data_IF_531736769848
#
_entry.id   IF_531736769848
#
_cell.length_a   1.000
_cell.length_b   1.000
_cell.length_c   1.000
_cell.angle_alpha   90.00
_cell.angle_beta   90.00
_cell.angle_gamma   90.00
#
_symmetry.space_group_name_H-M   'P 1'
#
loop_
_entity.id
_entity.type
_entity.pdbx_description
1 polymer ?
#
# COMPACT_ATOMS: atom_id res chain seq x y z
N UNK A 1 -41.23 36.36 -42.03
CA UNK A 1 -40.36 35.77 -41.88
C UNK A 1 -39.10 35.53 -40.66
N UNK A 2 -38.51 34.60 -40.12
CA UNK A 2 -38.09 34.70 -38.92
C UNK A 2 -36.65 35.24 -39.17
N UNK A 3 -35.71 35.87 -38.12
CA UNK A 3 -34.23 36.51 -38.71
C UNK A 3 -33.76 34.67 -38.23
N UNK A 4 -32.32 34.97 -38.56
CA UNK A 4 -31.25 33.87 -38.75
C UNK A 4 -31.06 33.98 -37.46
N UNK A 5 -30.45 32.57 -36.55
CA UNK A 5 -29.76 32.57 -35.17
C UNK A 5 -28.58 32.36 -35.51
N UNK A 6 -27.94 32.81 -34.77
CA UNK A 6 -26.18 33.12 -34.70
C UNK A 6 -25.54 31.72 -34.31
N UNK A 7 -24.06 31.53 -35.11
CA UNK A 7 -23.68 29.99 -34.76
C UNK A 7 -22.77 29.77 -33.48
N UNK A 8 -23.42 28.50 -32.56
CA UNK A 8 -22.95 28.44 -31.44
C UNK A 8 -21.68 28.00 -31.57
N UNK A 9 -21.16 28.67 -30.80
CA UNK A 9 -19.28 28.72 -30.53
C UNK A 9 -18.50 27.82 -29.87
N UNK A 10 -18.55 26.67 -30.24
CA UNK A 10 -17.96 25.19 -29.52
C UNK A 10 -16.84 25.48 -28.74
N UNK A 11 -16.85 25.82 -27.32
CA UNK A 11 -15.72 26.44 -26.55
C UNK A 11 -14.93 24.98 -26.23
N UNK A 12 -13.71 25.16 -27.28
CA UNK A 12 -12.64 24.10 -27.50
C UNK A 12 -12.36 24.32 -25.24
N UNK A 13 -12.22 22.80 -25.01
CA UNK A 13 -11.86 22.77 -23.72
C UNK A 13 -10.65 22.60 -23.62
N UNK A 14 -10.06 23.55 -22.65
CA UNK A 14 -8.44 23.28 -22.64
C UNK A 14 -7.90 22.31 -21.90
N UNK A 15 -7.35 21.99 -23.28
CA UNK A 15 -6.66 20.62 -22.70
C UNK A 15 -4.97 21.37 -21.59
N UNK A 16 -5.37 20.39 -20.83
CA UNK A 16 -4.45 20.27 -19.30
C UNK A 16 -3.07 20.01 -19.81
N UNK A 17 -2.42 20.98 -20.03
CA UNK A 17 -1.07 21.30 -20.01
C UNK A 17 -0.55 20.09 -18.87
N UNK A 18 0.27 18.98 -18.88
CA UNK A 18 1.28 18.73 -17.26
C UNK A 18 1.80 19.91 -16.56
N UNK A 19 1.64 20.28 -15.93
CA UNK A 19 1.96 21.00 -14.60
C UNK A 19 3.33 20.44 -14.43
N UNK A 20 4.65 21.48 -14.92
CA UNK A 20 5.64 21.00 -14.25
C UNK A 20 6.22 20.55 -12.70
N UNK A 21 6.57 19.67 -12.05
CA UNK A 21 6.59 18.88 -10.49
C UNK A 21 6.81 19.77 -9.77
N UNK A 22 5.84 20.67 -9.32
CA UNK A 22 6.59 21.43 -7.62
C UNK A 22 6.72 20.62 -6.94
N UNK A 23 7.70 20.79 -5.84
CA UNK A 23 8.02 20.09 -4.97
C UNK A 23 6.70 20.63 -3.73
N UNK A 24 6.47 19.61 -3.12
CA UNK A 24 5.39 19.41 -2.45
C UNK A 24 5.35 18.97 -1.18
N UNK A 25 5.78 19.35 0.09
CA UNK A 25 5.93 18.78 0.93
C UNK A 25 4.77 18.70 2.09
N UNK A 26 4.53 17.96 2.80
CA UNK A 26 3.58 18.09 3.94
C UNK A 26 4.02 18.96 4.90
N UNK A 27 3.03 19.78 5.63
CA UNK A 27 3.87 20.05 7.09
C UNK A 27 4.28 19.09 8.02
N UNK A 28 5.60 19.49 8.60
CA UNK A 28 5.79 18.64 9.64
C UNK A 28 5.82 18.69 11.00
N UNK A 29 5.15 17.76 11.22
CA UNK A 29 4.81 18.13 12.85
C UNK A 29 5.96 18.38 13.87
N UNK A 30 6.93 18.26 13.73
CA UNK A 30 8.27 18.33 14.70
C UNK A 30 9.46 19.05 14.06
N UNK A 31 10.32 19.95 14.56
CA UNK A 31 11.24 20.18 13.78
C UNK A 31 12.47 19.15 14.32
N UNK A 32 12.92 19.26 12.56
CA UNK A 32 13.89 18.12 12.73
C UNK A 32 15.29 18.68 13.10
N UNK A 33 15.13 19.95 13.94
CA UNK A 33 16.64 20.06 14.38
C UNK A 33 16.46 19.87 16.53
N UNK A 34 15.40 19.92 17.10
CA UNK A 34 15.18 19.99 18.38
C UNK A 34 13.93 19.45 18.57
N UNK A 35 13.12 19.14 17.62
CA UNK A 35 12.11 18.38 17.79
C UNK A 35 10.73 18.95 18.13
N UNK A 36 10.69 20.25 18.63
CA UNK A 36 9.73 21.16 18.98
C UNK A 36 8.70 20.83 18.24
N UNK A 37 7.39 20.97 18.53
CA UNK A 37 6.46 20.71 17.89
C UNK A 37 5.87 22.02 17.32
N UNK A 38 5.79 23.02 17.92
CA UNK A 38 6.03 24.42 17.44
C UNK A 38 6.43 24.97 16.65
N UNK A 39 5.61 24.86 15.14
CA UNK A 39 6.80 25.24 13.92
C UNK A 39 5.30 26.28 13.23
N UNK A 40 5.97 27.30 12.55
CA UNK A 40 4.96 28.08 11.38
C UNK A 40 5.88 28.18 10.08
N UNK A 41 4.73 28.81 9.51
CA UNK A 41 5.10 28.92 7.88
C UNK A 41 6.35 29.59 8.00
N UNK A 42 7.10 30.18 7.23
CA UNK A 42 7.87 31.08 6.63
C UNK A 42 8.40 31.50 5.60
N UNK A 43 7.47 31.65 4.48
CA UNK A 43 7.59 31.80 3.04
C UNK A 43 8.11 30.88 2.28
N UNK A 44 8.54 31.35 1.34
CA UNK A 44 8.89 30.13 0.05
C UNK A 44 10.19 30.52 -0.41
N UNK A 45 10.83 29.03 -1.28
CA UNK A 45 11.41 29.73 -1.83
C UNK A 45 11.79 28.92 -3.52
N UNK A 46 11.98 30.00 -4.62
CA UNK A 46 12.34 29.56 -5.86
C UNK A 46 13.14 28.34 -5.66
N UNK A 47 12.65 27.08 -6.89
CA UNK A 47 13.39 26.50 -7.36
C UNK A 47 13.04 25.88 -8.88
N UNK A 48 14.36 25.33 -9.49
CA UNK A 48 14.04 25.03 -10.91
C UNK A 48 13.14 23.95 -11.50
N UNK A 49 12.80 23.24 -10.23
CA UNK A 49 11.07 22.71 -10.18
C UNK A 49 10.35 23.06 -9.40
N UNK A 50 10.33 24.29 -8.98
CA UNK A 50 9.32 24.98 -8.35
C UNK A 50 8.78 25.12 -6.76
N UNK A 51 8.32 25.89 -6.61
CA UNK A 51 8.20 26.69 -4.53
C UNK A 51 8.34 25.84 -3.76
N UNK A 52 8.91 25.84 -2.81
CA UNK A 52 9.08 24.80 -1.42
C UNK A 52 8.98 25.93 -0.45
N UNK A 53 8.03 25.14 -0.18
CA UNK A 53 7.79 25.83 1.22
C UNK A 53 8.49 25.98 2.69
N UNK A 54 9.10 27.09 3.17
CA UNK A 54 9.73 27.22 4.34
C UNK A 54 9.00 26.95 5.37
N UNK A 55 9.63 26.24 6.61
CA UNK A 55 9.10 26.96 8.39
C UNK A 55 10.02 27.15 9.00
N UNK A 56 9.67 27.62 9.83
CA UNK A 56 10.61 27.45 11.74
C UNK A 56 10.14 27.39 12.81
N UNK A 57 11.14 26.67 13.29
CA UNK A 57 10.73 26.35 15.05
C UNK A 57 11.24 27.79 15.68
N UNK A 58 9.93 27.58 16.09
CA UNK A 58 9.38 28.55 17.68
C UNK A 58 10.42 28.39 18.80
N UNK A 59 10.95 27.21 18.82
CA UNK A 59 11.71 26.71 20.08
C UNK A 59 13.09 26.93 19.40
N UNK A 60 13.68 26.03 18.74
CA UNK A 60 15.21 26.46 18.49
C UNK A 60 15.21 27.58 17.09
N UNK A 61 14.45 28.78 16.80
CA UNK A 61 14.20 29.16 15.90
C UNK A 61 14.93 29.16 14.59
N UNK A 62 15.27 27.75 14.23
CA UNK A 62 15.78 27.49 12.83
C UNK A 62 14.93 27.50 11.90
N UNK A 63 15.27 27.71 10.67
CA UNK A 63 14.46 27.57 9.41
C UNK A 63 14.73 26.10 8.56
N UNK A 64 13.75 25.64 8.01
CA UNK A 64 13.68 24.19 7.86
C UNK A 64 12.63 24.13 6.48
N UNK A 65 12.71 23.29 5.70
CA UNK A 65 11.98 22.44 4.88
C UNK A 65 11.08 21.14 5.16
N UNK A 66 10.20 21.14 5.10
CA UNK A 66 9.60 19.36 5.50
C UNK A 66 9.94 18.61 4.36
N UNK A 67 10.84 17.37 4.97
CA UNK A 67 10.91 16.39 4.02
C UNK A 67 12.71 16.18 4.00
N UNK A 68 12.80 15.10 3.48
CA UNK A 68 14.09 15.14 3.56
C UNK A 68 14.87 15.73 1.83
N UNK A 69 14.53 16.49 1.32
CA UNK A 69 14.84 17.33 0.29
C UNK A 69 15.62 18.56 0.54
N UNK A 70 16.11 18.37 2.02
CA UNK A 70 17.31 19.41 1.98
C UNK A 70 18.46 19.38 0.74
N UNK A 71 18.48 19.92 0.13
CA UNK A 71 19.93 20.60 -1.43
C UNK A 71 19.15 19.01 -2.42
N UNK A 72 17.77 18.51 -2.71
CA UNK A 72 17.49 17.95 -3.74
C UNK A 72 17.32 18.74 -4.24
N UNK A 73 17.79 18.47 -5.90
CA UNK A 73 17.01 19.10 -7.04
C UNK A 73 15.57 18.75 -7.81
N UNK A 74 15.44 17.11 -7.18
CA UNK A 74 14.32 16.72 -8.02
C UNK A 74 12.99 17.00 -6.92
N UNK A 75 11.71 16.42 -7.26
CA UNK A 75 10.75 16.67 -6.57
C UNK A 75 10.67 15.07 -5.50
N UNK A 76 10.28 14.86 -5.26
CA UNK A 76 10.09 13.37 -4.38
C UNK A 76 9.40 12.23 -5.01
N UNK A 77 8.28 12.96 -5.65
CA UNK A 77 7.52 12.19 -6.23
C UNK A 77 8.03 11.70 -7.76
N UNK A 78 8.84 12.39 -8.50
CA UNK A 78 9.90 12.07 -9.79
C UNK A 78 10.89 10.97 -9.04
N UNK A 79 11.56 10.88 -7.81
CA UNK A 79 12.37 10.03 -7.87
C UNK A 79 11.45 8.69 -7.11
N UNK A 80 10.70 9.06 -6.39
CA UNK A 80 9.72 7.42 -5.83
C UNK A 80 9.22 7.12 -7.31
N UNK A 81 8.79 7.86 -8.68
CA UNK A 81 8.62 6.84 -9.75
C UNK A 81 9.66 6.93 -10.54
N UNK A 82 10.73 6.62 -10.97
CA UNK A 82 11.73 6.62 -11.05
C UNK A 82 12.13 5.30 -10.27
N UNK A 83 12.34 5.43 -9.37
CA UNK A 83 12.59 3.66 -8.35
C UNK A 83 11.81 2.86 -8.59
N UNK A 84 10.40 3.31 -8.74
CA UNK A 84 9.51 2.68 -8.20
C UNK A 84 9.16 1.71 -9.71
N UNK A 85 9.37 2.52 -11.41
CA UNK A 85 9.82 2.10 -12.48
C UNK A 85 10.82 0.79 -12.63
N UNK A 86 11.85 1.70 -12.09
CA UNK A 86 13.14 0.43 -12.29
C UNK A 86 12.61 -0.54 -11.41
N UNK A 87 12.16 -0.84 -10.56
CA UNK A 87 12.22 -1.96 -9.50
C UNK A 87 10.34 -3.00 -10.44
N UNK A 88 9.38 -2.13 -10.69
CA UNK A 88 8.73 -2.98 -11.81
C UNK A 88 9.00 -3.71 -13.14
N UNK A 89 10.76 -3.68 -13.00
CA UNK A 89 11.46 -4.64 -13.85
C UNK A 89 11.67 -3.95 -15.02
N UNK A 90 11.60 -2.44 -15.65
CA UNK A 90 11.62 -1.61 -16.61
C UNK A 90 13.55 -1.65 -17.16
N UNK A 91 14.11 -1.51 -17.76
CA UNK A 91 15.48 -1.33 -17.76
C UNK A 91 15.26 0.37 -17.64
N UNK A 92 16.50 0.71 -17.04
CA UNK A 92 16.73 2.15 -16.69
C UNK A 92 16.47 3.01 -17.25
N UNK A 93 16.92 2.87 -18.78
CA UNK A 93 16.10 3.60 -20.04
C UNK A 93 15.31 3.92 -20.13
N UNK A 94 14.42 2.70 -19.94
CA UNK A 94 12.82 3.07 -20.28
C UNK A 94 11.91 3.22 -18.74
N UNK A 95 12.60 3.55 -17.34
CA UNK A 95 12.69 3.96 -16.05
C UNK A 95 11.91 5.52 -16.53
N UNK A 96 13.72 6.00 -16.99
CA UNK A 96 13.74 7.08 -17.55
C UNK A 96 12.56 8.10 -18.18
N UNK A 97 12.77 7.14 -19.23
CA UNK A 97 11.51 7.65 -20.17
C UNK A 97 10.11 7.54 -19.73
N UNK A 98 9.95 6.98 -19.10
CA UNK A 98 8.65 6.59 -18.20
C UNK A 98 8.46 7.81 -17.70
N UNK A 99 9.36 8.27 -17.31
CA UNK A 99 9.60 9.79 -15.84
C UNK A 99 9.15 10.83 -16.17
N UNK A 100 9.76 10.98 -17.88
CA UNK A 100 10.20 11.99 -18.21
C UNK A 100 8.39 12.01 -19.33
N UNK A 101 8.01 10.91 -19.58
CA UNK A 101 6.58 10.89 -20.31
C UNK A 101 6.05 10.99 -19.35
N UNK A 102 5.50 10.70 -18.36
CA UNK A 102 4.50 11.33 -16.78
C UNK A 102 4.59 12.62 -16.53
N UNK A 103 6.29 13.24 -16.03
CA UNK A 103 6.05 14.58 -15.29
C UNK A 103 6.80 15.31 -16.40
N UNK A 104 6.96 15.34 -17.71
CA UNK A 104 8.03 16.47 -18.53
C UNK A 104 9.41 16.58 -18.00
N UNK A 105 9.84 16.03 -16.87
CA UNK A 105 10.92 16.27 -16.10
C UNK A 105 12.71 14.89 -17.18
N UNK A 106 13.98 15.54 -17.56
CA UNK A 106 14.89 14.65 -17.73
C UNK A 106 15.42 14.04 -16.81
N UNK A 107 15.82 13.00 -16.57
CA UNK A 107 16.43 12.59 -15.53
C UNK A 107 17.89 11.71 -16.17
N UNK A 108 19.02 12.44 -15.71
CA UNK A 108 20.12 11.79 -16.37
C UNK A 108 20.39 10.44 -15.48
N UNK A 109 20.84 9.78 -16.81
CA UNK A 109 21.09 8.48 -16.48
C UNK A 109 22.24 8.14 -15.06
N UNK A 110 22.75 8.98 -14.93
CA UNK A 110 24.01 8.97 -13.71
C UNK A 110 23.57 9.30 -12.46
N UNK A 111 22.12 10.37 -12.09
CA UNK A 111 21.43 10.77 -11.61
C UNK A 111 20.62 9.73 -11.04
N UNK A 112 19.39 9.03 -12.30
CA UNK A 112 18.90 7.63 -11.78
C UNK A 112 19.37 6.50 -10.70
N UNK A 113 20.89 6.32 -11.27
CA UNK A 113 21.85 5.08 -10.60
C UNK A 113 22.08 5.86 -9.00
N UNK A 114 22.41 6.82 -9.18
CA UNK A 114 22.72 7.28 -7.69
C UNK A 114 21.41 7.17 -6.64
N UNK A 115 20.51 7.80 -7.36
CA UNK A 115 19.09 7.26 -6.57
C UNK A 115 18.51 6.22 -6.53
N UNK A 116 19.14 5.42 -7.25
CA UNK A 116 19.26 3.18 -6.62
C UNK A 116 19.84 3.34 -5.30
N UNK A 117 21.01 3.70 -5.73
CA UNK A 117 21.92 3.41 -4.56
C UNK A 117 22.33 4.04 -3.74
N UNK A 118 21.60 5.21 -3.22
CA UNK A 118 21.06 6.46 -2.10
C UNK A 118 20.11 5.96 -1.20
N UNK A 119 18.90 5.27 -2.05
CA UNK A 119 17.47 4.79 -1.30
C UNK A 119 17.78 3.64 -1.50
N UNK A 120 18.69 2.44 -1.52
CA UNK A 120 19.02 1.16 -1.65
C UNK A 120 18.21 0.36 -0.37
N UNK A 121 18.43 1.27 0.79
CA UNK A 121 17.52 1.09 1.89
C UNK A 121 15.87 0.68 1.91
N UNK A 122 15.48 1.62 1.11
CA UNK A 122 14.25 1.34 1.14
C UNK A 122 13.29 0.53 -0.16
N UNK A 123 14.29 -0.24 -0.74
CA UNK A 123 14.43 -0.80 -2.37
C UNK A 123 15.02 -2.24 -1.86
N UNK A 124 14.22 -2.74 -0.99
CA UNK A 124 14.77 -4.47 -0.92
C UNK A 124 14.50 -5.52 -1.79
N UNK A 125 13.59 -4.80 -2.46
CA UNK A 125 13.19 -5.92 -4.11
C UNK A 125 14.35 -5.77 -4.96
N UNK A 126 15.34 -4.65 -4.72
CA UNK A 126 16.57 -4.61 -5.56
C UNK A 126 17.23 -6.17 -5.22
N UNK A 127 17.19 -6.88 -4.75
CA UNK A 127 18.32 -8.33 -4.12
C UNK A 127 17.57 -9.21 -4.44
N UNK A 128 16.29 -9.26 -5.21
CA UNK A 128 15.74 -10.24 -5.97
C UNK A 128 14.90 -9.88 -7.44
N UNK A 129 15.93 -8.67 -7.78
CA UNK A 129 15.55 -7.78 -8.81
C UNK A 129 15.90 -9.00 -10.04
N UNK A 130 17.13 -9.01 -9.84
CA UNK A 130 17.78 -10.00 -11.23
C UNK A 130 17.28 -11.34 -11.38
N UNK A 131 16.70 -11.76 -9.90
CA UNK A 131 16.50 -13.32 -10.70
C UNK A 131 14.94 -13.22 -10.73
N UNK A 132 14.30 -12.19 -10.60
CA UNK A 132 12.84 -11.67 -11.22
C UNK A 132 12.81 -11.65 -12.60
N UNK A 133 13.72 -10.65 -13.35
CA UNK A 133 14.24 -10.22 -14.30
C UNK A 133 14.25 -11.86 -15.61
N UNK A 134 15.05 -13.07 -14.52
CA UNK A 134 15.28 -13.73 -15.37
C UNK A 134 14.23 -15.15 -15.29
N UNK A 135 13.06 -14.83 -14.80
CA UNK A 135 12.11 -15.45 -14.03
C UNK A 135 11.39 -16.27 -15.42
N UNK A 136 10.84 -17.27 -15.45
CA UNK A 136 9.81 -17.74 -16.56
C UNK A 136 8.94 -17.27 -16.73
N UNK A 137 8.14 -16.45 -16.11
CA UNK A 137 6.85 -15.61 -15.89
C UNK A 137 7.34 -14.23 -16.43
N UNK A 138 7.31 -13.99 -17.64
CA UNK A 138 7.80 -12.50 -18.48
C UNK A 138 7.37 -11.34 -17.54
N UNK A 139 8.22 -10.45 -18.25
CA UNK A 139 8.08 -9.43 -17.34
C UNK A 139 7.08 -8.67 -17.07
N UNK A 140 6.05 -8.10 -18.63
CA UNK A 140 5.17 -7.87 -18.85
C UNK A 140 3.89 -8.60 -18.10
N UNK A 141 4.03 -9.78 -17.63
CA UNK A 141 3.22 -10.70 -17.04
C UNK A 141 3.49 -10.72 -14.81
N UNK A 142 4.56 -10.06 -14.89
CA UNK A 142 5.32 -9.95 -13.51
C UNK A 142 4.56 -9.62 -12.51
N UNK A 143 3.74 -8.25 -13.05
CA UNK A 143 2.87 -7.88 -11.89
C UNK A 143 1.14 -7.76 -12.32
N UNK A 144 0.25 -8.32 -12.06
CA UNK A 144 -1.06 -8.57 -12.78
C UNK A 144 -1.60 -6.78 -11.98
N UNK A 145 -2.60 -6.80 -12.75
CA UNK A 145 -3.22 -5.48 -12.30
C UNK A 145 -4.83 -5.71 -12.67
N UNK A 146 -5.69 -5.49 -11.80
CA UNK A 146 -7.14 -5.82 -12.00
C UNK A 146 -8.07 -4.68 -11.55
N UNK A 147 -8.78 -4.20 -11.89
CA UNK A 147 -9.93 -3.04 -11.71
C UNK A 147 -11.15 -3.61 -11.06
N UNK A 148 -11.75 -3.32 -9.64
CA UNK A 148 -12.70 -4.27 -9.35
C UNK A 148 -14.00 -2.90 -9.00
N UNK A 149 -15.02 -3.35 -9.24
CA UNK A 149 -16.21 -2.01 -9.50
C UNK A 149 -16.97 -2.23 -7.87
N UNK A 150 -16.26 -2.53 -6.75
CA UNK A 150 -16.92 -3.01 -5.53
C UNK A 150 -17.92 -1.85 -4.79
N UNK A 151 -18.79 -1.19 -5.47
CA UNK A 151 -18.93 0.35 -4.74
C UNK A 151 -18.38 1.37 -4.86
N UNK A 152 -16.89 1.16 -4.89
CA UNK A 152 -16.16 2.13 -5.58
C UNK A 152 -15.02 1.72 -6.30
N UNK A 153 -13.97 2.21 -6.77
CA UNK A 153 -13.08 1.37 -7.67
C UNK A 153 -12.15 0.89 -6.68
N UNK A 154 -11.60 -0.45 -6.47
CA UNK A 154 -10.15 -0.74 -6.48
C UNK A 154 -9.54 -1.12 -7.00
N UNK A 155 -8.25 -0.86 -7.22
CA UNK A 155 -7.20 -1.70 -7.96
C UNK A 155 -6.23 -2.97 -7.56
N UNK A 156 -7.17 -4.14 -7.43
CA UNK A 156 -6.56 -5.30 -6.97
C UNK A 156 -4.73 -5.14 -8.24
N UNK A 157 -3.93 -5.51 -7.29
CA UNK A 157 -2.74 -6.10 -8.04
C UNK A 157 -1.85 -7.31 -7.26
N UNK A 158 -0.83 -8.02 -8.18
CA UNK A 158 -0.81 -9.17 -7.52
C UNK A 158 0.96 -8.88 -8.20
N UNK A 159 1.69 -9.10 -7.30
CA UNK A 159 3.20 -9.63 -7.98
C UNK A 159 3.75 -10.90 -8.56
N UNK A 160 3.26 -11.70 -9.13
CA UNK A 160 3.49 -13.01 -9.71
C UNK A 160 5.14 -13.65 -9.96
N UNK A 161 5.64 -13.13 -9.77
CA UNK A 161 6.89 -13.27 -10.22
C UNK A 161 7.25 -13.00 -9.01
N UNK A 162 7.44 -12.22 -8.02
CA UNK A 162 7.98 -12.35 -6.71
C UNK A 162 7.45 -13.49 -5.89
N UNK A 163 5.64 -13.46 -6.06
CA UNK A 163 5.40 -14.99 -5.38
C UNK A 163 5.87 -15.67 -4.86
N UNK A 164 6.31 -16.02 -6.38
CA UNK A 164 6.84 -18.06 -6.95
C UNK A 164 8.42 -17.39 -6.42
N UNK A 165 9.08 -16.54 -6.28
CA UNK A 165 10.23 -16.48 -6.20
C UNK A 165 10.62 -16.46 -4.77
N UNK A 166 9.64 -15.64 -3.62
CA UNK A 166 9.17 -15.98 -2.06
C UNK A 166 9.12 -17.68 -2.16
N UNK A 167 8.04 -17.95 -2.60
CA UNK A 167 7.31 -19.02 -2.63
C UNK A 167 8.60 -20.68 -2.11
N UNK A 168 9.05 -20.54 -3.51
CA UNK A 168 10.05 -20.95 -4.18
C UNK A 168 11.86 -21.16 -2.88
N UNK A 169 11.69 -19.86 -2.88
CA UNK A 169 13.19 -19.55 -1.89
C UNK A 169 13.24 -20.42 -0.52
N UNK A 170 12.33 -20.81 0.07
CA UNK A 170 12.60 -21.88 1.64
C UNK A 170 11.51 -23.00 1.66
N UNK A 171 12.01 -24.21 1.58
CA UNK A 171 11.02 -24.84 1.61
C UNK A 171 10.07 -25.11 2.47
N UNK A 172 10.55 -24.02 4.04
CA UNK A 172 9.10 -23.56 5.03
C UNK A 172 8.24 -22.37 4.64
N UNK A 173 8.22 -22.11 3.25
CA UNK A 173 6.95 -21.38 2.46
C UNK A 173 6.27 -22.48 1.39
N UNK A 174 6.23 -23.74 1.12
CA UNK A 174 5.81 -24.50 0.64
C UNK A 174 4.35 -24.68 1.16
N UNK A 175 3.80 -24.35 2.52
CA UNK A 175 2.60 -24.67 3.11
C UNK A 175 1.63 -23.39 2.68
N UNK A 176 2.42 -22.06 2.05
CA UNK A 176 1.96 -20.84 1.67
C UNK A 176 1.37 -20.70 -0.30
N UNK A 177 2.04 -21.57 -0.37
CA UNK A 177 1.26 -22.19 -1.90
C UNK A 177 -0.28 -22.06 -2.47
N UNK A 178 -1.12 -21.96 -1.43
CA UNK A 178 -2.56 -22.08 -1.89
C UNK A 178 -2.71 -20.87 -1.93
N UNK A 179 -1.95 -19.85 -1.47
CA UNK A 179 -2.03 -18.35 -1.13
C UNK A 179 -2.09 -17.87 -2.58
N UNK A 180 -1.05 -18.34 -4.20
CA UNK A 180 -0.58 -18.12 -5.08
C UNK A 180 -1.82 -18.66 -5.65
N UNK A 181 -2.46 -19.77 -5.51
CA UNK A 181 -3.27 -19.92 -6.06
C UNK A 181 -4.89 -19.05 -6.15
N UNK A 182 -4.84 -18.83 -4.83
CA UNK A 182 -6.40 -17.71 -4.80
C UNK A 182 -6.01 -16.65 -5.61
N UNK A 183 -4.64 -15.67 -5.15
CA UNK A 183 -4.50 -14.23 -5.86
C UNK A 183 -4.79 -14.75 -7.44
N UNK A 184 -3.98 -16.12 -8.02
CA UNK A 184 -4.23 -15.81 -9.30
C UNK A 184 -5.62 -16.00 -9.92
N UNK A 185 -6.69 -16.88 -9.23
CA UNK A 185 -7.98 -17.13 -9.21
C UNK A 185 -8.88 -15.48 -9.47
N UNK A 186 -8.82 -14.55 -8.34
CA UNK A 186 -9.40 -14.02 -8.44
C UNK A 186 -9.70 -13.06 -9.46
N UNK A 187 -9.69 -12.85 -10.53
CA UNK A 187 -9.69 -12.38 -11.91
C UNK A 187 -11.23 -12.84 -12.29
N UNK A 188 -11.46 -14.26 -11.80
CA UNK A 188 -12.30 -15.00 -12.58
C UNK A 188 -12.81 -15.36 -11.67
N UNK A 189 -12.57 -15.48 -10.69
CA UNK A 189 -13.49 -16.17 -9.31
C UNK A 189 -13.84 -15.73 -7.79
N UNK A 190 -13.81 -14.37 -8.16
CA UNK A 190 -14.42 -13.03 -7.12
C UNK A 190 -15.55 -12.77 -7.48
N UNK A 191 -16.71 -12.72 -6.41
CA UNK A 191 -17.92 -12.89 -6.53
C UNK A 191 -18.19 -11.04 -6.08
N UNK A 192 -17.81 -10.96 -7.49
CA UNK A 192 -18.20 -8.93 -7.40
C UNK A 192 -19.49 -8.44 -7.13
N UNK A 193 -20.48 -9.59 -7.21
CA UNK A 193 -22.60 -9.25 -6.31
C UNK A 193 -22.19 -8.94 -5.43
N UNK A 194 -20.98 -9.51 -4.22
CA UNK A 194 -21.55 -9.65 -3.22
C UNK A 194 -20.64 -8.50 -2.40
N UNK A 195 -20.02 -7.59 -3.48
CA UNK A 195 -19.42 -6.15 -2.81
C UNK A 195 -19.98 -5.05 -2.83
N UNK A 196 -21.24 -5.33 -3.72
CA UNK A 196 -22.37 -3.67 -3.74
C UNK A 196 -22.70 -3.38 -2.33
N UNK A 197 -22.87 -2.00 -2.07
CA UNK A 197 -22.87 -1.33 -0.91
C UNK A 197 -23.71 -1.35 0.19
N UNK A 198 -24.78 -2.34 0.24
CA UNK A 198 -25.50 -2.67 0.79
C UNK A 198 -25.55 -3.66 2.01
N UNK A 199 -23.91 -4.68 2.02
CA UNK A 199 -23.34 -5.67 2.62
C UNK A 199 -22.30 -5.11 3.57
N UNK A 200 -22.37 -5.83 4.48
CA UNK A 200 -21.65 -5.36 5.56
C UNK A 200 -20.01 -5.41 5.14
N UNK A 201 -19.18 -4.16 5.86
CA UNK A 201 -18.04 -4.05 5.42
C UNK A 201 -17.20 -4.84 6.72
N UNK A 202 -16.15 -5.54 6.47
CA UNK A 202 -15.06 -5.99 7.86
C UNK A 202 -14.88 -4.39 8.44
N UNK A 203 -14.56 -3.22 8.29
CA UNK A 203 -14.10 -2.07 8.44
C UNK A 203 -15.54 -1.44 9.40
N UNK A 204 -16.29 -2.64 9.55
CA UNK A 204 -17.84 -2.17 10.21
C UNK A 204 -17.93 -2.56 11.97
N UNK A 205 -17.03 -3.97 11.71
CA UNK A 205 -17.38 -4.49 12.96
C UNK A 205 -16.15 -4.00 13.98
N UNK A 206 -17.00 -3.58 15.47
CA UNK A 206 -16.13 -3.17 16.49
C UNK A 206 -16.77 -3.93 17.31
N UNK A 207 -15.64 -4.12 18.47
CA UNK A 207 -15.76 -4.83 19.87
C UNK A 207 -16.47 -5.97 19.86
N UNK A 208 -16.04 -7.01 19.19
CA UNK A 208 -16.54 -8.51 18.48
C UNK A 208 -15.47 -9.66 19.45
N UNK A 209 -13.98 -8.87 19.28
CA UNK A 209 -12.85 -9.83 19.77
C UNK A 209 -13.07 -9.22 20.92
N UNK A 210 -12.34 -10.20 22.17
CA UNK A 210 -11.91 -10.04 23.39
C UNK A 210 -10.61 -9.63 23.39
N UNK A 211 -10.42 -8.08 22.81
CA UNK A 211 -9.20 -7.58 22.89
C UNK A 211 -8.40 -7.72 24.08
N UNK A 212 -8.46 -8.05 25.62
CA UNK A 212 -7.84 -7.76 26.57
C UNK A 212 -6.88 -9.34 26.93
N UNK A 213 -7.12 -10.24 26.06
CA UNK A 213 -6.46 -11.44 25.83
C UNK A 213 -5.73 -11.49 24.79
N UNK A 214 -5.18 -10.35 23.77
CA UNK A 214 -4.63 -10.21 22.82
C UNK A 214 -3.47 -10.09 22.80
N UNK A 215 -2.26 -10.10 22.42
CA UNK A 215 -0.54 -10.38 22.66
C UNK A 215 -0.48 -9.48 20.93
N UNK A 216 -0.94 -7.98 21.49
CA UNK A 216 -0.37 -6.73 20.75
C UNK A 216 1.29 -6.84 20.60
N UNK A 217 1.91 -6.65 19.87
CA UNK A 217 3.64 -6.50 19.95
C UNK A 217 3.59 -5.35 19.08
N UNK A 218 4.45 -4.47 19.67
CA UNK A 218 5.15 -3.48 18.91
C UNK A 218 6.83 -3.53 18.27
N UNK A 219 6.51 -2.60 16.84
CA UNK A 219 7.69 -2.89 16.70
C UNK A 219 8.11 -2.04 16.10
N UNK A 220 9.44 -0.83 16.55
CA UNK A 220 9.79 0.35 16.47
C UNK A 220 10.82 -0.13 15.25
N UNK A 221 11.26 -1.21 14.90
CA UNK A 221 12.08 -1.63 13.58
C UNK A 221 11.30 -2.24 12.90
N UNK A 222 10.80 -1.63 11.55
CA UNK A 222 10.16 -2.59 10.55
C UNK A 222 9.96 -1.77 9.27
N UNK A 223 10.28 -2.20 8.15
CA UNK A 223 10.58 -1.75 6.67
C UNK A 223 8.50 -1.12 6.27
N UNK A 224 7.87 -1.86 6.58
CA UNK A 224 6.71 -0.94 7.09
C UNK A 224 6.44 0.61 6.92
N UNK A 225 6.86 0.63 8.07
CA UNK A 225 6.90 2.57 8.22
C UNK A 225 8.36 2.73 7.92
N UNK A 226 9.37 2.26 7.42
CA UNK A 226 10.36 3.02 6.90
C UNK A 226 9.60 3.26 5.19
N UNK A 227 8.95 2.45 4.70
CA UNK A 227 8.06 2.14 3.57
C UNK A 227 7.46 3.82 3.76
N UNK A 228 6.29 3.58 4.55
CA UNK A 228 5.66 4.49 4.51
C UNK A 228 5.87 5.98 4.61
N UNK A 229 6.91 6.41 5.55
CA UNK A 229 7.64 7.53 6.18
C UNK A 229 8.65 7.64 4.33
N UNK A 230 8.77 7.20 4.00
CA UNK A 230 9.83 7.59 2.23
C UNK A 230 8.64 7.68 1.62
N UNK A 231 7.83 7.10 1.09
CA UNK A 231 6.85 6.79 0.00
C UNK A 231 6.22 8.23 0.29
N UNK A 232 5.26 7.93 1.61
CA UNK A 232 4.56 8.85 1.78
C UNK A 232 4.88 10.89 1.54
N UNK A 233 6.20 10.85 1.89
CA UNK A 233 6.75 12.03 1.22
C UNK A 233 6.51 12.75 -0.02
N UNK A 234 6.01 11.63 -1.07
CA UNK A 234 5.55 11.80 -2.48
C UNK A 234 3.85 12.41 -2.45
N UNK A 235 3.36 12.18 -1.66
CA UNK A 235 2.00 12.39 -1.62
C UNK A 235 1.33 13.84 -0.85
N UNK A 236 0.51 14.27 -1.54
CA UNK A 236 0.25 15.79 -1.56
C UNK A 236 -1.30 15.75 -1.08
N UNK A 237 -1.88 14.83 -1.92
CA UNK A 237 -3.12 14.84 -1.16
C UNK A 237 -3.81 13.16 0.02
N UNK A 238 -4.49 13.87 1.14
CA UNK A 238 -4.74 12.83 1.85
C UNK A 238 -5.37 11.38 1.27
N UNK A 239 -6.00 11.23 0.21
CA UNK A 239 -7.01 10.32 -0.54
C UNK A 239 -5.98 9.68 -1.69
N UNK A 240 -4.74 9.92 -1.42
CA UNK A 240 -3.62 9.10 -2.43
C UNK A 240 -2.70 8.13 -1.49
N UNK A 241 -2.93 8.35 -0.33
CA UNK A 241 -1.35 7.90 0.27
C UNK A 241 -2.06 6.06 0.14
N UNK A 242 -3.07 5.85 0.45
CA UNK A 242 -3.25 4.11 0.53
C UNK A 242 -2.27 3.61 -0.73
N UNK A 243 -3.16 4.24 -1.97
CA UNK A 243 -3.06 3.86 -3.46
C UNK A 243 -1.27 4.34 -3.62
N UNK A 244 -0.81 5.44 -3.13
CA UNK A 244 0.65 5.79 -3.19
C UNK A 244 1.61 4.83 -2.32
N UNK A 245 1.32 4.19 -1.16
CA UNK A 245 2.09 3.39 -0.15
C UNK A 245 1.75 1.96 -0.99
N UNK A 246 1.05 1.64 -1.10
CA UNK A 246 0.54 -0.23 -1.69
C UNK A 246 0.95 -0.04 -3.30
N UNK A 247 1.16 0.69 -4.25
CA UNK A 247 1.66 0.92 -5.32
C UNK A 247 3.20 0.66 -4.97
N UNK A 248 3.78 1.75 -3.87
CA UNK A 248 5.27 1.53 -3.47
C UNK A 248 5.10 0.14 -2.89
N UNK A 249 4.73 -0.48 -1.75
CA UNK A 249 5.33 -1.82 -1.12
C UNK A 249 5.27 -2.80 -2.25
N UNK A 250 4.35 -2.74 -3.27
CA UNK A 250 4.33 -3.73 -3.74
C UNK A 250 5.86 -3.97 -4.88
N UNK A 251 5.94 -3.16 -5.19
CA UNK A 251 7.24 -2.99 -6.74
C UNK A 251 8.71 -2.94 -5.75
N UNK A 252 8.60 -2.00 -4.50
CA UNK A 252 10.02 -1.86 -3.63
C UNK A 252 10.37 -2.67 -2.64
N UNK A 253 9.33 -3.53 -1.95
CA UNK A 253 9.45 -3.88 -0.64
C UNK A 253 9.55 -5.55 -1.59
N UNK A 254 10.54 -5.93 -0.33
CA UNK A 254 10.62 -7.79 -1.17
C UNK A 254 9.64 -8.44 -0.61
N UNK A 255 9.13 -8.16 0.40
CA UNK A 255 8.40 -9.27 1.06
C UNK A 255 6.42 -9.06 0.13
N UNK A 256 6.39 -7.57 -0.44
CA UNK A 256 4.78 -7.12 -0.20
C UNK A 256 4.30 -7.91 -1.77
N UNK A 257 3.73 -9.34 -1.98
CA UNK A 257 2.72 -9.77 -3.02
C UNK A 257 1.76 -9.59 -3.51
N UNK A 258 0.58 -8.56 -2.80
CA UNK A 258 -0.56 -8.04 -3.34
C UNK A 258 -0.59 -6.92 -2.49
N UNK A 259 -1.57 -5.98 -3.42
CA UNK A 259 -2.71 -5.05 -2.28
C UNK A 259 -3.70 -5.52 -3.22
N UNK A 260 -4.75 -4.23 -2.29
CA UNK A 260 -6.55 -4.12 -2.47
C UNK A 260 -6.90 -5.71 -2.68
N UNK A 261 -6.65 -6.95 -2.16
CA UNK A 261 -7.09 -8.08 -2.11
C UNK A 261 -8.44 -8.17 -1.87
N UNK A 262 -9.62 -8.21 -2.57
CA UNK A 262 -10.85 -8.57 -2.50
C UNK A 262 -10.87 -9.68 -1.11
N UNK A 263 -11.46 -9.99 -0.12
CA UNK A 263 -12.19 -10.75 0.32
C UNK A 263 -13.87 -11.18 1.12
N UNK A 264 -13.99 -12.09 1.75
CA UNK A 264 -15.45 -12.31 1.81
C UNK A 264 -15.51 -13.24 2.54
N UNK A 265 -15.92 -13.15 3.91
CA UNK A 265 -16.40 -13.71 4.93
C UNK A 265 -17.98 -14.40 5.46
N UNK A 266 -18.40 -15.58 4.75
CA UNK A 266 -19.76 -15.88 4.90
C UNK A 266 -20.12 -16.79 6.55
N UNK A 267 -21.49 -16.72 6.82
CA UNK A 267 -21.91 -17.25 7.78
C UNK A 267 -21.22 -18.50 7.38
N UNK A 268 -21.64 -19.46 6.52
CA UNK A 268 -21.01 -20.68 6.75
C UNK A 268 -19.70 -21.30 7.06
N UNK A 269 -18.49 -20.14 6.77
CA UNK A 269 -17.07 -19.92 7.02
C UNK A 269 -17.12 -19.66 8.53
N UNK A 270 -18.13 -18.98 9.08
CA UNK A 270 -17.74 -18.64 10.53
C UNK A 270 -18.62 -20.08 11.46
N UNK A 271 -19.56 -20.50 10.70
CA UNK A 271 -19.98 -21.60 11.76
C UNK A 271 -19.20 -23.21 11.14
N UNK A 272 -18.57 -23.09 9.92
CA UNK A 272 -17.08 -23.93 10.21
C UNK A 272 -15.97 -23.64 10.96
N UNK A 273 -15.74 -22.56 11.55
CA UNK A 273 -14.85 -22.41 12.29
C UNK A 273 -15.30 -22.82 13.91
N UNK A 274 -16.25 -22.53 14.04
CA UNK A 274 -16.89 -22.92 14.60
C UNK A 274 -17.18 -24.48 15.42
N UNK A 275 -17.98 -25.01 14.36
CA UNK A 275 -18.21 -26.34 14.71
C UNK A 275 -17.10 -27.65 14.32
N UNK A 276 -16.48 -27.35 12.89
CA UNK A 276 -15.41 -28.43 12.90
C UNK A 276 -13.94 -28.10 13.06
N UNK A 277 -13.99 -26.71 13.78
CA UNK A 277 -12.40 -26.53 14.28
C UNK A 277 -12.41 -26.04 15.56
N UNK A 278 -13.73 -25.53 16.33
CA UNK A 278 -13.61 -25.17 17.54
C UNK A 278 -13.22 -24.07 17.99
N UNK A 279 -13.64 -23.12 17.39
CA UNK A 279 -12.59 -21.77 17.08
C UNK A 279 -13.66 -20.64 18.15
N UNK A 280 -13.47 -20.03 18.98
CA UNK A 280 -14.31 -18.83 19.34
C UNK A 280 -14.28 -17.77 18.59
N UNK A 281 -14.94 -17.83 17.38
CA UNK A 281 -15.12 -16.34 16.30
C UNK A 281 -16.34 -15.48 16.91
N UNK A 282 -16.55 -14.78 17.48
CA UNK A 282 -17.82 -13.92 18.03
C UNK A 282 -18.35 -13.25 17.06
N UNK A 283 -18.33 -13.44 15.48
CA UNK A 283 -18.62 -12.42 14.79
C UNK A 283 -20.42 -13.20 14.96
N UNK A 284 -21.22 -11.80 14.75
CA UNK A 284 -23.32 -12.30 15.08
C UNK A 284 -23.55 -12.41 13.33
N UNK A 285 -22.67 -13.48 12.68
CA UNK A 285 -23.82 -13.56 11.70
C UNK A 285 -24.92 -14.69 11.55
N UNK A 286 -25.60 -14.41 10.95
CA UNK A 286 -26.98 -15.24 10.63
C UNK A 286 -27.05 -16.17 9.16
N UNK A 287 -27.38 -16.98 9.01
CA UNK A 287 -27.49 -17.64 7.62
C UNK A 287 -28.00 -16.58 6.40
N UNK A 288 -26.95 -16.32 5.27
CA UNK A 288 -27.53 -15.46 4.22
C UNK A 288 -26.32 -14.26 4.62
N UNK A 289 -25.70 -14.19 6.02
CA UNK A 289 -25.22 -13.00 6.45
C UNK A 289 -23.38 -12.89 5.72
N UNK A 290 -23.01 -11.88 5.52
CA UNK A 290 -21.43 -11.83 5.05
C UNK A 290 -21.18 -10.89 5.45
N UNK A 291 -19.25 -11.04 5.49
CA UNK A 291 -18.25 -9.77 5.31
C UNK A 291 -17.84 -9.98 4.09
N UNK A 292 -17.48 -8.28 3.33
CA UNK A 292 -16.87 -8.17 2.61
C UNK A 292 -15.16 -6.96 2.96
N UNK A 293 -14.33 -7.09 2.07
CA UNK A 293 -13.68 -6.05 2.54
C UNK A 293 -12.66 -6.30 1.63
N UNK A 294 -11.20 -5.58 1.37
CA UNK A 294 -10.30 -5.52 0.28
C UNK A 294 -8.83 -5.15 1.68
N UNK A 295 -7.94 -6.15 1.28
CA UNK A 295 -7.07 -6.40 2.36
C UNK A 295 -6.06 -5.69 1.90
N UNK A 296 -6.02 -4.26 2.20
CA UNK A 296 -4.69 -3.32 1.61
C UNK A 296 -3.20 -3.49 1.36
N UNK A 297 -2.24 -4.78 2.36
CA UNK A 297 -1.37 -5.48 1.96
C UNK A 297 -1.23 -6.74 2.27
N UNK A 298 -0.90 -7.69 1.61
CA UNK A 298 -0.70 -8.75 1.88
C UNK A 298 0.65 -9.54 1.68
N UNK A 299 1.43 -9.88 2.28
CA UNK A 299 3.50 -10.15 2.59
C UNK A 299 3.43 -11.51 2.58
N UNK A 300 4.27 -12.23 1.81
CA UNK A 300 4.90 -13.40 2.40
C UNK A 300 6.64 -13.41 2.90
N UNK A 301 6.34 -13.75 4.41
CA UNK A 301 8.11 -13.32 5.17
C UNK A 301 8.01 -14.52 6.24
N UNK A 302 9.27 -15.01 6.94
CA UNK A 302 9.32 -15.70 7.80
C UNK A 302 8.25 -17.06 7.91
N UNK A 303 7.85 -17.50 6.67
CA UNK A 303 7.07 -18.93 6.76
C UNK A 303 5.39 -18.33 6.87
N UNK A 304 5.61 -16.85 6.85
CA UNK A 304 3.83 -16.71 7.32
C UNK A 304 3.25 -15.68 6.51
N UNK A 305 2.08 -15.60 6.01
CA UNK A 305 1.17 -14.57 5.49
C UNK A 305 1.12 -13.50 6.14
N UNK A 306 1.78 -12.46 5.96
CA UNK A 306 1.23 -11.22 6.64
C UNK A 306 -0.22 -10.60 6.21
N UNK A 307 -0.99 -9.92 7.03
CA UNK A 307 -2.21 -9.42 6.53
C UNK A 307 -1.78 -7.46 7.23
N UNK A 308 -1.87 -6.54 6.44
CA UNK A 308 -0.99 -5.68 6.86
C UNK A 308 -2.30 -4.42 6.78
N UNK A 309 -2.74 -3.81 7.48
CA UNK A 309 -3.69 -2.72 7.21
C UNK A 309 -3.51 -1.26 8.02
N UNK A 310 -2.96 -0.44 6.62
CA UNK A 310 -2.22 1.01 6.58
C UNK A 310 -3.92 1.82 6.83
N UNK A 311 -3.04 2.02 8.86
CA UNK A 311 -4.11 3.36 9.29
C UNK A 311 -3.26 4.48 10.01
N UNK A 312 -3.45 5.55 8.95
CA UNK A 312 -3.13 6.85 9.31
C UNK A 312 -3.33 6.73 11.29
N UNK A 313 -2.66 7.36 11.88
CA UNK A 313 -2.60 7.45 13.31
C UNK A 313 -2.52 5.92 14.01
N UNK A 314 -1.77 5.21 13.24
CA UNK A 314 -1.84 4.02 14.08
C UNK A 314 -1.64 3.60 15.70
N UNK A 315 -0.98 4.50 16.08
CA UNK A 315 -1.32 4.10 17.77
C UNK A 315 -2.71 4.41 18.24
N UNK A 316 -3.25 5.35 17.62
CA UNK A 316 -4.64 5.40 18.19
C UNK A 316 -5.61 4.60 17.97
N UNK A 317 -5.37 3.98 17.34
CA UNK A 317 -6.60 3.24 16.44
C UNK A 317 -6.31 1.39 16.34
N UNK A 318 -7.36 0.69 16.33
CA UNK A 318 -6.95 -0.69 16.86
C UNK A 318 -8.06 -1.28 15.67
N UNK A 319 -8.05 -1.31 14.49
CA UNK A 319 -8.84 -2.27 13.54
C UNK A 319 -8.59 -3.97 13.94
N UNK A 320 -8.40 -4.43 14.84
CA UNK A 320 -8.56 -6.07 14.94
C UNK A 320 -9.39 -6.81 14.45
N UNK A 321 -10.38 -6.24 14.45
CA UNK A 321 -12.04 -6.75 14.55
C UNK A 321 -11.61 -6.86 12.13
N UNK A 322 -11.60 -5.75 12.13
CA UNK A 322 -11.15 -5.42 10.87
C UNK A 322 -10.28 -6.97 9.98
N UNK A 323 -9.06 -7.05 10.32
CA UNK A 323 -8.03 -7.99 10.41
C UNK A 323 -8.07 -9.26 10.70
N UNK A 324 -9.07 -8.95 12.05
CA UNK A 324 -9.25 -10.87 12.33
C UNK A 324 -9.93 -11.21 10.89
N UNK A 325 -11.12 -11.01 10.61
CA UNK A 325 -12.18 -10.86 9.16
C UNK A 325 -11.50 -11.16 8.12
N UNK A 326 -10.45 -10.83 7.77
CA UNK A 326 -9.42 -10.30 6.69
C UNK A 326 -8.64 -11.91 7.13
N UNK A 327 -8.13 -11.87 7.90
CA UNK A 327 -7.49 -13.36 8.66
C UNK A 327 -8.27 -14.76 8.20
N UNK A 328 -9.47 -14.89 9.66
CA UNK A 328 -10.40 -15.69 8.69
C UNK A 328 -10.89 -16.20 7.65
N UNK A 329 -11.66 -15.15 6.48
CA UNK A 329 -11.71 -14.95 5.31
C UNK A 329 -10.57 -15.58 4.36
N UNK A 330 -9.69 -14.87 4.20
CA UNK A 330 -8.31 -15.54 3.55
C UNK A 330 -7.78 -16.78 4.11
N UNK A 331 -8.03 -17.08 5.42
CA UNK A 331 -7.29 -18.75 5.69
C UNK A 331 -8.45 -19.60 4.83
N UNK A 332 -9.66 -18.97 5.19
CA UNK A 332 -11.02 -20.21 4.07
C UNK A 332 -10.85 -19.89 2.76
N UNK A 333 -10.90 -18.78 2.09
CA UNK A 333 -10.64 -19.08 0.49
C UNK A 333 -9.58 -19.10 -0.02
N UNK A 334 -8.28 -19.44 0.77
CA UNK A 334 -7.51 -19.83 0.05
C UNK A 334 -6.67 -21.40 0.09
N UNK A 335 -7.90 -21.78 1.69
CA UNK A 335 -7.65 -23.26 2.61
C UNK A 335 -6.47 -23.25 3.23
N UNK A 336 -5.71 -22.28 3.38
CA UNK A 336 -4.44 -21.97 4.05
C UNK A 336 -4.98 -21.90 5.90
N UNK A 337 -4.24 -23.01 6.62
CA UNK A 337 -4.66 -22.52 7.97
C UNK A 337 -4.09 -21.18 8.88
N UNK A 338 -5.06 -21.41 9.66
CA UNK A 338 -4.53 -19.64 10.21
C UNK A 338 -3.56 -19.69 10.68
N UNK A 339 -2.98 -20.50 11.77
CA UNK A 339 -1.76 -20.53 11.69
C UNK A 339 -0.43 -20.06 11.26
N UNK A 340 -1.42 -19.94 9.57
CA UNK A 340 0.24 -19.43 8.94
C UNK A 340 -0.16 -18.03 8.83
N UNK A 341 -1.22 -17.26 9.43
CA UNK A 341 -1.06 -16.04 9.49
C UNK A 341 -1.11 -15.04 10.32
N UNK A 342 -0.36 -13.98 9.88
CA UNK A 342 0.22 -13.00 11.06
C UNK A 342 -0.82 -11.53 10.55
N UNK A 343 -1.12 -10.71 11.92
CA UNK A 343 -1.74 -9.59 11.47
C UNK A 343 -1.43 -8.00 11.83
N UNK A 344 -1.20 -7.28 11.16
CA UNK A 344 -0.33 -6.21 11.41
C UNK A 344 -1.47 -4.71 11.20
N UNK A 345 -0.86 -4.18 11.78
CA UNK A 345 -1.19 -2.55 11.40
C UNK A 345 -0.66 -1.40 11.49
N UNK A 346 -0.31 -0.32 10.82
CA UNK A 346 0.80 0.61 10.86
C UNK A 346 0.48 1.85 10.20
N UNK A 347 1.75 2.71 11.00
CA UNK A 347 1.72 4.32 9.90
C UNK A 347 3.41 4.55 9.89
N UNK A 348 3.64 6.04 9.55
CA UNK A 348 5.15 6.29 8.83
C UNK A 348 5.55 6.37 10.41
N UNK A 349 5.17 6.14 11.89
CA UNK A 349 5.77 5.66 12.79
C UNK A 349 5.56 4.72 13.73
N UNK A 350 4.24 3.79 13.63
CA UNK A 350 4.19 2.82 15.06
C UNK A 350 3.76 1.66 13.80
N UNK A 351 4.07 0.46 14.17
CA UNK A 351 3.70 -0.89 13.66
C UNK A 351 3.44 -1.86 14.73
N UNK A 352 2.13 -2.23 14.46
CA UNK A 352 1.70 -3.14 15.53
C UNK A 352 1.51 -4.18 14.94
N UNK A 353 1.37 -5.75 15.75
CA UNK A 353 1.35 -7.21 15.00
C UNK A 353 0.95 -7.49 16.31
N UNK A 354 -0.52 -8.79 16.13
CA UNK A 354 -0.82 -9.97 16.23
C UNK A 354 -0.85 -11.10 15.79
N UNK A 355 -1.00 -12.45 16.28
CA UNK A 355 -1.61 -13.65 15.42
C UNK A 355 -3.08 -13.93 15.64
N UNK A 356 -3.39 -14.07 15.11
CA UNK A 356 -5.06 -14.19 14.85
C UNK A 356 -5.48 -15.07 15.02
N UNK A 357 -4.71 -16.57 15.08
CA UNK A 357 -4.98 -17.66 15.58
C UNK A 357 -4.98 -17.54 17.22
N UNK A 358 -4.32 -17.15 17.80
CA UNK A 358 -4.19 -17.36 19.42
C UNK A 358 -5.50 -16.43 19.65
N UNK A 359 -6.09 -15.90 19.19
CA UNK A 359 -7.41 -14.49 19.20
C UNK A 359 -8.74 -15.73 19.19
N UNK A 360 -8.52 -16.39 18.27
CA UNK A 360 -9.87 -17.64 18.37
C UNK A 360 -9.69 -19.11 18.96
N UNK A 361 -8.49 -19.39 19.11
CA UNK A 361 -7.85 -20.56 19.92
C UNK A 361 -7.97 -19.90 21.31
N UNK A 362 -9.27 -21.07 22.08
CA UNK A 362 -8.83 -21.07 23.69
C UNK A 362 -7.63 -22.26 24.16
#
# INVERSE_FOLDING_TARGET
MPRPTPPITTSKSHADTPRSPRHTAKPTLACPYCEGTTIAKDGSRATKHGAVQLYRCRFCERRFTPGTTRHRTYPMRVIVETLSRYNRLHTLGDAIAGVRKKFGVRVPTSTARYWIQEFAEYLPFLRLRESARRHPIPVRKAIFEHRLLHGQVYDFKYHRTKTDLLLTAHRGNESLAPLRTYLDSIPEACPHALFLKETPRASQAKHLFRVGDIRITERHDNTAVESARFALQSVTKNKLRHETLQEFMLVNDSATVAVEVPIVLTYEDVHHYRTALGFDVPLPLQAGDLYTGHIDIVQIRNGQVHILDYKPDAAHVKPIEQLMIYALALSRRSHMLLYHFRCAWFDDRNYFEFYPFHVVRR
#
